data_IF_233565115789
#
_entry.id   IF_233565115789
#
_cell.length_a   1.000
_cell.length_b   1.000
_cell.length_c   1.000
_cell.angle_alpha   90.00
_cell.angle_beta   90.00
_cell.angle_gamma   90.00
#
_symmetry.space_group_name_H-M   'P 1'
#
loop_
_entity.id
_entity.type
_entity.pdbx_description
1 polymer ?
#
# COMPACT_ATOMS: atom_id res chain seq x y z
N UNK A 1 20.96 14.81 -47.67
CA UNK A 1 20.12 14.14 -48.04
C UNK A 1 18.62 13.81 -48.93
N UNK A 2 18.55 15.80 -49.13
CA UNK A 2 17.37 15.58 -50.37
C UNK A 2 17.52 15.33 -51.53
N UNK A 3 19.14 15.75 -52.06
CA UNK A 3 19.37 14.87 -53.63
C UNK A 3 19.58 13.68 -53.76
N UNK A 4 19.72 12.37 -53.01
CA UNK A 4 19.71 11.66 -53.45
C UNK A 4 17.92 10.86 -53.04
N UNK A 5 16.70 11.80 -52.70
CA UNK A 5 15.74 11.44 -52.74
C UNK A 5 15.15 11.56 -54.55
N UNK A 6 15.02 13.21 -54.63
CA UNK A 6 15.15 13.30 -56.27
C UNK A 6 15.57 12.56 -57.54
N UNK A 7 17.02 11.72 -57.00
CA UNK A 7 17.34 11.20 -57.87
C UNK A 7 16.69 10.44 -57.86
N UNK A 8 16.64 9.37 -57.10
CA UNK A 8 15.75 8.17 -56.76
C UNK A 8 14.61 8.75 -57.63
N UNK A 9 13.45 9.50 -57.00
CA UNK A 9 11.96 9.73 -58.08
C UNK A 9 12.32 9.88 -59.15
N UNK A 10 13.53 10.63 -59.69
CA UNK A 10 13.49 10.93 -61.12
C UNK A 10 14.01 9.60 -61.46
N UNK A 11 14.75 8.55 -61.21
CA UNK A 11 14.67 7.56 -61.98
C UNK A 11 13.96 6.51 -61.98
N UNK A 12 12.74 6.80 -60.78
CA UNK A 12 11.62 6.16 -60.61
C UNK A 12 10.53 6.39 -62.06
N UNK A 13 10.72 8.16 -62.43
CA UNK A 13 9.82 8.75 -63.36
C UNK A 13 10.33 7.73 -64.69
N UNK A 14 11.33 8.07 -64.58
CA UNK A 14 12.24 7.37 -65.62
C UNK A 14 12.06 6.52 -66.67
N UNK A 15 11.62 5.06 -65.54
CA UNK A 15 11.31 4.11 -65.74
C UNK A 15 10.01 3.98 -65.66
N UNK A 16 9.24 4.53 -65.26
CA UNK A 16 7.80 4.36 -65.05
C UNK A 16 7.11 5.19 -66.95
N UNK A 17 7.77 6.22 -67.31
CA UNK A 17 7.60 6.90 -68.63
C UNK A 17 8.59 5.82 -69.81
N UNK A 18 9.61 5.28 -69.74
CA UNK A 18 9.84 4.37 -70.45
C UNK A 18 9.21 3.28 -70.86
N UNK A 19 8.07 2.84 -69.53
CA UNK A 19 7.67 1.57 -69.74
C UNK A 19 6.31 1.91 -70.29
N UNK A 20 5.76 3.28 -70.05
CA UNK A 20 4.51 3.62 -70.54
C UNK A 20 4.68 4.02 -72.26
N UNK A 21 5.67 3.94 -72.90
CA UNK A 21 5.85 4.62 -73.95
C UNK A 21 6.52 2.94 -74.77
N UNK A 22 6.76 1.69 -74.70
CA UNK A 22 7.30 0.70 -74.95
C UNK A 22 6.33 -0.46 -74.93
N UNK A 23 5.81 -0.41 -74.04
CA UNK A 23 4.18 -1.40 -73.34
C UNK A 23 2.77 -0.86 -73.74
N UNK A 24 2.72 0.19 -74.32
CA UNK A 24 1.58 0.79 -73.77
C UNK A 24 0.39 0.69 -72.76
N UNK A 25 -0.23 1.81 -73.01
CA UNK A 25 -1.39 1.55 -71.29
C UNK A 25 -1.98 0.28 -70.92
N UNK A 26 -1.94 -0.54 -71.40
CA UNK A 26 -2.58 -1.28 -71.10
C UNK A 26 -1.87 -2.51 -70.12
N UNK A 27 -0.65 -2.54 -70.75
CA UNK A 27 0.40 -3.89 -70.26
C UNK A 27 1.11 -3.15 -68.85
N UNK A 28 1.16 -1.86 -68.45
CA UNK A 28 1.15 -1.05 -67.42
C UNK A 28 0.56 -1.21 -66.53
N UNK A 29 -0.88 -1.20 -66.78
CA UNK A 29 -2.05 -1.44 -65.75
C UNK A 29 -2.03 -2.88 -65.47
N UNK A 30 -2.19 -3.66 -66.08
CA UNK A 30 -1.93 -5.17 -65.55
C UNK A 30 -0.68 -5.33 -64.80
N UNK A 31 -0.20 -4.97 -65.14
CA UNK A 31 1.49 -5.12 -63.96
C UNK A 31 1.14 -4.86 -63.09
N UNK A 32 0.83 -3.56 -62.67
CA UNK A 32 0.80 -2.72 -61.47
C UNK A 32 -0.56 -3.77 -60.85
N UNK A 33 -1.79 -3.80 -61.23
CA UNK A 33 -3.01 -5.10 -60.84
C UNK A 33 -2.05 -6.32 -60.10
N UNK A 34 -1.16 -6.90 -61.14
CA UNK A 34 -0.40 -8.32 -60.27
C UNK A 34 0.92 -7.50 -58.98
N UNK A 35 1.04 -7.01 -59.08
CA UNK A 35 1.50 -6.65 -57.88
C UNK A 35 0.97 -6.06 -56.42
N UNK A 36 -0.32 -5.71 -56.77
CA UNK A 36 -1.19 -5.51 -55.85
C UNK A 36 -1.57 -6.77 -55.19
N UNK A 37 -2.37 -7.68 -56.09
CA UNK A 37 -2.83 -8.69 -55.92
C UNK A 37 -1.84 -9.41 -54.94
N UNK A 38 -0.34 -9.80 -55.66
CA UNK A 38 0.77 -10.26 -55.05
C UNK A 38 1.15 -9.51 -53.31
N UNK A 39 0.73 -8.61 -53.39
CA UNK A 39 0.80 -7.53 -51.95
C UNK A 39 0.20 -7.66 -51.27
N UNK A 40 -1.29 -8.09 -51.68
CA UNK A 40 -2.39 -8.29 -50.69
C UNK A 40 -2.44 -9.82 -50.31
N UNK A 41 -2.15 -10.87 -51.37
CA UNK A 41 -1.95 -12.09 -50.94
C UNK A 41 -0.78 -12.62 -49.69
N UNK A 42 0.38 -11.74 -49.93
CA UNK A 42 1.30 -11.95 -49.43
C UNK A 42 0.67 -11.00 -48.09
N UNK A 43 0.50 -10.34 -47.40
CA UNK A 43 -0.28 -9.38 -46.32
C UNK A 43 -1.53 -10.69 -46.19
N UNK A 44 -2.01 -11.18 -46.86
CA UNK A 44 -3.20 -12.28 -46.72
C UNK A 44 -2.51 -13.49 -45.50
N UNK A 45 -0.88 -14.14 -46.59
CA UNK A 45 -0.51 -15.28 -45.78
C UNK A 45 0.17 -14.61 -44.82
N UNK A 46 0.67 -13.74 -45.18
CA UNK A 46 1.34 -13.52 -43.24
C UNK A 46 0.42 -13.54 -41.84
N UNK A 47 -0.95 -12.85 -42.33
CA UNK A 47 -2.07 -12.73 -41.14
C UNK A 47 -2.55 -13.98 -40.91
N UNK A 48 -2.76 -15.27 -41.79
CA UNK A 48 -3.29 -16.28 -41.33
C UNK A 48 -2.10 -16.94 -40.69
N UNK A 49 -0.80 -16.83 -40.98
CA UNK A 49 0.45 -17.58 -40.51
C UNK A 49 0.51 -17.00 -38.57
N UNK A 50 0.06 -15.38 -38.85
CA UNK A 50 0.65 -14.96 -37.47
C UNK A 50 -0.91 -15.34 -36.69
N UNK A 51 -2.33 -15.69 -37.11
CA UNK A 51 -2.94 -15.78 -36.43
C UNK A 51 -2.88 -17.39 -36.02
N UNK A 52 -2.67 -18.02 -36.73
CA UNK A 52 -2.13 -19.61 -36.24
C UNK A 52 -1.12 -19.74 -35.34
N UNK A 53 -0.24 -19.02 -35.68
CA UNK A 53 0.94 -18.85 -34.60
C UNK A 53 0.47 -18.42 -33.27
N UNK A 54 -0.26 -17.53 -33.28
CA UNK A 54 -0.64 -16.73 -31.75
C UNK A 54 -1.38 -17.56 -30.99
N UNK A 55 -2.24 -18.29 -31.99
CA UNK A 55 -3.54 -19.29 -31.19
C UNK A 55 -2.99 -20.30 -31.24
N UNK A 56 -1.38 -20.85 -31.44
CA UNK A 56 -0.87 -21.51 -31.25
C UNK A 56 0.24 -21.31 -29.76
N UNK A 57 0.59 -20.11 -29.78
CA UNK A 57 1.34 -19.74 -28.60
C UNK A 57 0.30 -19.51 -27.41
N UNK A 58 -0.84 -18.88 -27.43
CA UNK A 58 -2.15 -18.73 -26.71
C UNK A 58 -2.33 -20.10 -26.20
N UNK A 59 -2.33 -21.39 -26.85
CA UNK A 59 -2.87 -22.56 -26.84
C UNK A 59 -1.71 -23.07 -25.62
N UNK A 60 -0.26 -22.88 -26.00
CA UNK A 60 0.69 -23.38 -25.38
C UNK A 60 1.06 -22.54 -23.93
N UNK A 61 0.38 -21.58 -23.82
CA UNK A 61 1.10 -20.70 -22.61
C UNK A 61 -0.27 -21.36 -21.91
N UNK A 62 -1.86 -22.45 -22.48
CA UNK A 62 -2.64 -22.49 -21.20
C UNK A 62 -2.34 -23.69 -20.76
N UNK A 63 -1.88 -25.02 -21.88
CA UNK A 63 -1.44 -26.07 -21.54
C UNK A 63 -0.30 -26.43 -20.92
N UNK A 64 0.94 -25.31 -20.87
CA UNK A 64 1.66 -25.09 -19.55
C UNK A 64 2.65 -26.40 -19.14
N UNK A 65 3.72 -26.70 -20.07
CA UNK A 65 4.73 -27.09 -19.84
C UNK A 65 5.84 -26.18 -20.25
N UNK A 66 6.22 -25.31 -19.09
CA UNK A 66 6.97 -24.41 -19.60
C UNK A 66 8.24 -25.45 -19.11
N UNK A 67 9.13 -25.44 -20.51
CA UNK A 67 10.03 -25.98 -21.03
C UNK A 67 11.72 -24.88 -20.21
N UNK A 68 12.41 -25.96 -19.40
CA UNK A 68 13.55 -25.20 -18.68
C UNK A 68 14.18 -24.05 -19.05
N UNK A 69 13.23 -22.98 -17.94
CA UNK A 69 13.31 -21.29 -17.98
C UNK A 69 14.85 -21.41 -18.25
N UNK A 70 15.31 -20.35 -18.82
CA UNK A 70 16.54 -19.89 -19.08
C UNK A 70 17.19 -20.07 -17.57
N UNK A 71 18.21 -19.91 -17.33
CA UNK A 71 18.91 -19.17 -16.20
C UNK A 71 19.03 -18.18 -15.38
N UNK A 72 18.60 -17.02 -16.49
CA UNK A 72 18.56 -15.45 -16.00
C UNK A 72 16.73 -15.44 -15.04
N UNK A 73 16.29 -16.11 -15.37
CA UNK A 73 14.52 -15.58 -14.88
C UNK A 73 14.49 -17.00 -13.80
N UNK A 74 15.44 -17.79 -13.24
CA UNK A 74 16.09 -18.79 -11.96
C UNK A 74 16.84 -17.73 -10.76
N UNK A 75 17.49 -16.69 -11.35
CA UNK A 75 17.97 -15.54 -10.87
C UNK A 75 17.27 -14.28 -10.07
N UNK A 76 16.05 -14.14 -10.97
CA UNK A 76 15.46 -13.51 -11.04
C UNK A 76 14.14 -13.81 -10.07
N UNK A 77 13.98 -14.80 -10.25
CA UNK A 77 12.98 -15.81 -9.24
C UNK A 77 13.55 -16.10 -8.35
N UNK A 78 14.63 -16.24 -8.04
CA UNK A 78 15.40 -16.25 -6.39
C UNK A 78 15.87 -14.89 -5.87
N UNK A 79 15.39 -14.09 -6.75
CA UNK A 79 16.07 -12.57 -6.38
C UNK A 79 14.44 -12.20 -5.42
N UNK A 80 13.52 -12.08 -6.36
CA UNK A 80 11.94 -12.27 -5.80
C UNK A 80 11.61 -12.97 -4.67
N UNK A 81 12.23 -14.24 -4.63
CA UNK A 81 11.25 -15.18 -3.74
C UNK A 81 12.08 -15.11 -2.46
N UNK A 82 13.47 -13.96 -2.90
CA UNK A 82 14.51 -13.57 -1.62
C UNK A 82 13.84 -12.73 -0.91
N UNK A 83 13.50 -11.71 -1.31
CA UNK A 83 12.74 -10.28 -1.05
C UNK A 83 11.35 -11.05 -0.64
N UNK A 84 10.52 -11.82 -1.41
CA UNK A 84 9.29 -12.45 -0.42
C UNK A 84 9.78 -13.07 0.20
N UNK A 85 10.61 -13.71 0.93
CA UNK A 85 11.22 -14.62 1.80
C UNK A 85 11.51 -13.75 3.15
N UNK A 86 12.39 -12.91 2.95
CA UNK A 86 12.33 -11.50 3.87
C UNK A 86 11.12 -10.77 4.21
N UNK A 87 10.52 -11.04 3.51
CA UNK A 87 8.97 -10.29 3.37
C UNK A 87 8.20 -11.68 4.14
N UNK A 88 8.69 -13.09 4.26
CA UNK A 88 8.25 -13.84 5.25
C UNK A 88 8.18 -13.63 6.79
N UNK A 89 7.70 -12.53 7.47
CA UNK A 89 7.41 -12.12 8.88
C UNK A 89 7.72 -13.63 9.46
N UNK A 90 8.71 -13.23 10.43
CA UNK A 90 8.42 -14.57 11.65
C UNK A 90 6.90 -14.79 12.11
N UNK A 91 6.32 -16.16 11.84
CA UNK A 91 4.99 -16.24 12.68
C UNK A 91 4.99 -16.34 14.06
N UNK A 92 6.18 -16.71 14.71
CA UNK A 92 6.48 -16.19 16.36
C UNK A 92 6.79 -15.30 16.54
N UNK A 93 5.85 -14.51 17.29
CA UNK A 93 5.41 -12.87 17.61
C UNK A 93 5.54 -13.15 19.10
N UNK A 94 5.61 -14.15 19.57
CA UNK A 94 5.46 -14.70 21.28
C UNK A 94 6.02 -15.89 21.48
N UNK A 95 6.04 -16.64 20.61
CA UNK A 95 6.41 -18.22 20.99
C UNK A 95 5.46 -19.13 21.47
N UNK A 96 3.83 -18.54 21.01
CA UNK A 96 3.33 -19.20 21.43
C UNK A 96 1.76 -18.98 20.61
N UNK A 97 1.83 -19.89 19.28
CA UNK A 97 0.99 -19.76 17.89
C UNK A 97 -0.23 -19.64 18.23
N UNK A 98 -1.16 -20.24 19.48
CA UNK A 98 -2.20 -19.27 20.13
C UNK A 98 -2.61 -18.10 20.55
N UNK A 99 -1.35 -17.12 20.16
CA UNK A 99 -1.85 -16.01 20.42
C UNK A 99 -1.29 -14.90 19.15
N UNK A 100 -0.24 -15.38 18.53
CA UNK A 100 -0.09 -15.04 17.29
C UNK A 100 -0.67 -15.26 15.80
N UNK A 101 -1.52 -16.03 15.99
CA UNK A 101 -2.84 -16.46 14.93
C UNK A 101 -3.45 -15.19 15.42
N UNK A 102 -4.34 -15.03 16.11
CA UNK A 102 -5.34 -14.20 16.34
C UNK A 102 -4.77 -12.85 16.43
N UNK A 103 -3.73 -12.79 17.11
CA UNK A 103 -2.83 -10.77 16.74
C UNK A 103 -2.94 -10.83 15.44
N UNK A 104 -2.26 -11.99 14.58
CA UNK A 104 -1.97 -11.86 12.71
C UNK A 104 -3.54 -11.28 12.51
N UNK A 105 -4.78 -12.07 12.54
CA UNK A 105 -5.79 -11.41 12.21
C UNK A 105 -6.71 -10.33 12.07
N UNK A 106 -6.13 -9.83 13.94
CA UNK A 106 -6.64 -8.57 14.08
C UNK A 106 -6.26 -7.19 13.46
N UNK A 107 -4.33 -7.34 12.89
CA UNK A 107 -3.47 -7.10 12.14
C UNK A 107 -4.60 -6.96 10.76
N UNK A 108 -4.76 -8.23 9.98
CA UNK A 108 -5.63 -8.09 8.95
C UNK A 108 -6.78 -7.26 8.38
N UNK A 109 -7.73 -7.39 9.47
CA UNK A 109 -8.67 -6.45 9.99
C UNK A 109 -8.55 -5.32 9.60
N UNK A 110 -7.68 -5.19 10.74
CA UNK A 110 -7.24 -3.33 10.88
C UNK A 110 -6.55 -2.76 9.50
N UNK A 111 -5.85 -3.47 8.87
CA UNK A 111 -5.79 -3.11 7.60
C UNK A 111 -6.70 -3.22 6.64
N UNK A 112 -7.55 -4.21 6.46
CA UNK A 112 -8.40 -4.33 5.56
C UNK A 112 -9.26 -3.10 6.04
N UNK A 113 -10.06 -2.57 6.79
CA UNK A 113 -11.27 -2.07 7.15
C UNK A 113 -10.61 -0.35 7.54
N UNK A 114 -9.51 0.18 8.23
CA UNK A 114 -8.87 1.35 8.73
C UNK A 114 -7.81 1.58 7.17
N UNK A 115 -7.16 0.84 6.99
CA UNK A 115 -5.93 1.28 6.11
C UNK A 115 -6.39 1.58 4.74
N UNK A 116 -7.06 0.48 3.98
CA UNK A 116 -7.06 -0.29 2.69
C UNK A 116 -8.21 1.15 2.25
N UNK A 117 -8.94 1.28 2.78
CA UNK A 117 -10.04 2.21 2.36
C UNK A 117 -9.73 3.95 2.10
N UNK A 118 -9.02 4.77 3.05
CA UNK A 118 -8.03 5.67 2.25
C UNK A 118 -6.88 5.68 1.94
N UNK A 119 -6.42 5.20 2.01
CA UNK A 119 -4.94 4.67 1.17
C UNK A 119 -5.10 4.37 -0.36
N UNK A 120 -5.66 3.26 -0.68
CA UNK A 120 -5.75 3.51 -2.17
C UNK A 120 -6.86 4.87 -3.17
N UNK A 121 -6.82 5.43 -2.03
CA UNK A 121 -7.44 6.82 -2.67
C UNK A 121 -6.42 7.86 -2.71
N UNK A 122 -5.38 7.64 -1.97
CA UNK A 122 -4.20 8.46 -2.34
C UNK A 122 -2.87 7.63 -2.83
N UNK A 123 -2.80 6.42 -2.68
CA UNK A 123 -1.58 5.93 -3.67
C UNK A 123 -1.66 4.29 -3.39
N UNK A 124 -1.43 3.49 -4.69
CA UNK A 124 -1.20 2.55 -5.45
C UNK A 124 -0.07 1.69 -4.95
N UNK A 125 0.77 2.14 -4.29
CA UNK A 125 2.34 1.62 -3.80
C UNK A 125 2.18 0.81 -2.98
N UNK A 126 2.51 -0.67 -2.86
CA UNK A 126 2.40 -1.57 -2.53
C UNK A 126 3.11 -1.89 -1.43
N UNK A 127 4.41 -0.83 -1.43
CA UNK A 127 5.58 -0.66 -0.55
C UNK A 127 5.34 -0.47 0.85
N UNK A 128 4.80 0.68 0.75
CA UNK A 128 4.62 1.84 2.18
C UNK A 128 3.58 0.89 3.14
N UNK A 129 2.39 -0.17 2.67
CA UNK A 129 1.68 -0.60 3.02
C UNK A 129 2.38 -1.99 3.84
N UNK A 130 3.53 -2.51 3.19
CA UNK A 130 4.24 -3.54 4.05
C UNK A 130 4.88 -3.45 4.72
N UNK A 131 5.57 -1.90 4.54
CA UNK A 131 6.45 -1.63 5.91
C UNK A 131 5.41 -0.96 7.33
N UNK A 132 4.83 -0.65 6.68
CA UNK A 132 3.34 -0.30 8.08
C UNK A 132 3.24 -1.28 8.61
N UNK A 133 2.91 -2.14 7.91
CA UNK A 133 2.62 -3.78 8.73
C UNK A 133 3.27 -4.43 9.77
N UNK A 134 4.58 -4.15 9.05
CA UNK A 134 5.69 -4.40 9.25
C UNK A 134 6.13 -3.73 11.02
N UNK A 135 6.00 -2.48 10.52
CA UNK A 135 6.36 -1.36 12.02
C UNK A 135 5.62 -1.91 13.10
N UNK A 136 3.82 -1.87 12.40
CA UNK A 136 2.76 -2.31 13.60
C UNK A 136 3.76 -3.94 14.49
N UNK A 137 3.24 -4.36 13.22
CA UNK A 137 3.75 -6.25 13.96
C UNK A 137 5.10 -5.70 14.76
N UNK A 138 5.89 -5.13 15.06
CA UNK A 138 7.08 -5.13 15.30
C UNK A 138 6.90 -4.08 16.97
N UNK A 139 5.85 -3.23 16.61
CA UNK A 139 4.97 -2.60 17.56
C UNK A 139 4.46 -3.56 18.44
N UNK A 140 3.77 -4.63 18.23
CA UNK A 140 2.81 -5.36 18.82
C UNK A 140 3.55 -6.07 19.30
N UNK A 141 4.49 -6.69 19.02
CA UNK A 141 5.41 -8.06 19.60
C UNK A 141 6.10 -7.60 20.70
N UNK A 142 6.94 -5.78 20.68
CA UNK A 142 7.72 -5.54 21.74
C UNK A 142 6.16 -5.16 22.72
N UNK A 143 5.60 -4.58 22.69
CA UNK A 143 4.27 -3.97 23.75
C UNK A 143 3.87 -5.97 24.14
N UNK A 144 3.65 -6.54 23.18
CA UNK A 144 3.68 -7.95 24.04
C UNK A 144 4.66 -8.53 24.97
N UNK A 145 5.64 -8.36 24.86
CA UNK A 145 6.47 -8.90 25.89
C UNK A 145 6.80 -7.77 26.83
N UNK A 146 6.73 -6.67 27.00
CA UNK A 146 6.54 -5.66 27.94
C UNK A 146 5.58 -6.44 28.57
N UNK A 147 4.46 -6.30 28.31
CA UNK A 147 2.93 -6.88 29.20
C UNK A 147 3.37 -8.36 29.60
N UNK A 148 4.23 -9.02 29.28
CA UNK A 148 4.58 -10.43 30.34
C UNK A 148 5.00 -9.55 31.49
N UNK A 149 5.51 -9.10 31.51
CA UNK A 149 6.69 -8.37 32.72
C UNK A 149 5.65 -7.77 33.77
N UNK A 150 4.64 -7.17 33.36
CA UNK A 150 3.28 -6.92 34.04
C UNK A 150 2.75 -7.60 34.99
N UNK A 151 2.89 -7.53 35.93
CA UNK A 151 1.36 -8.27 37.41
C UNK A 151 0.45 -7.79 37.27
N UNK A 152 -0.63 -8.41 36.35
CA UNK A 152 -1.23 -8.17 35.55
C UNK A 152 -2.69 -8.03 37.33
N UNK A 153 -2.82 -8.95 37.93
CA UNK A 153 -3.33 -9.34 38.79
C UNK A 153 -3.67 -7.52 39.70
N UNK A 154 -2.68 -7.74 40.56
CA UNK A 154 -1.93 -6.64 41.04
C UNK A 154 -2.39 -5.42 40.64
N UNK A 155 -1.79 -5.06 39.55
CA UNK A 155 -2.19 -4.15 38.36
C UNK A 155 -3.73 -3.75 38.30
N UNK A 156 -3.92 -4.50 37.83
CA UNK A 156 -5.59 -4.65 37.79
C UNK A 156 -6.40 -4.35 39.20
N UNK A 157 -6.47 -5.33 40.27
CA UNK A 157 -6.97 -4.74 41.33
C UNK A 157 -6.78 -3.70 42.28
N UNK A 158 -5.38 -3.50 42.11
CA UNK A 158 -5.11 -2.17 42.88
C UNK A 158 -5.07 -1.09 42.16
N UNK A 159 -4.08 -0.86 41.18
CA UNK A 159 -3.38 0.51 40.87
C UNK A 159 -4.61 0.72 40.21
N UNK A 160 -5.55 -0.04 39.06
CA UNK A 160 -6.08 0.57 37.92
C UNK A 160 -7.25 0.87 38.62
N UNK A 161 -7.55 0.21 39.67
CA UNK A 161 -9.11 0.09 40.24
C UNK A 161 -8.77 2.00 41.57
N UNK A 162 -7.72 2.00 42.23
CA UNK A 162 -7.43 2.89 42.55
C UNK A 162 -7.58 4.15 42.27
N UNK A 163 -6.59 4.22 40.85
CA UNK A 163 -6.86 4.95 39.72
C UNK A 163 -8.16 5.41 39.31
N UNK A 164 -8.83 4.64 38.89
CA UNK A 164 -10.25 4.81 38.45
C UNK A 164 -11.24 5.38 39.89
N UNK A 165 -10.86 4.41 40.86
CA UNK A 165 -11.37 5.50 42.05
C UNK A 165 -11.34 6.89 42.48
N UNK A 166 -10.39 7.35 42.15
CA UNK A 166 -9.45 8.66 42.42
C UNK A 166 -9.87 9.34 41.08
N UNK A 167 -10.55 9.00 39.74
CA UNK A 167 -10.74 9.75 38.83
C UNK A 167 -12.69 9.92 38.90
N UNK A 168 -12.75 8.91 39.51
CA UNK A 168 -14.37 9.02 39.63
C UNK A 168 -14.88 10.13 41.05
N UNK A 169 -13.72 9.72 41.90
CA UNK A 169 -14.04 10.71 43.12
C UNK A 169 -13.78 12.01 42.98
N UNK A 170 -12.24 12.47 42.07
CA UNK A 170 -12.54 13.86 41.38
C UNK A 170 -13.55 14.29 40.87
N UNK A 171 -14.30 13.59 39.83
CA UNK A 171 -15.25 13.88 38.87
C UNK A 171 -16.67 13.67 39.83
N UNK A 172 -17.19 13.38 41.11
CA UNK A 172 -18.05 13.63 41.70
C UNK A 172 -18.05 15.27 42.42
N UNK A 173 -16.70 15.55 42.80
CA UNK A 173 -16.45 16.37 43.71
C UNK A 173 -16.59 17.87 42.63
N UNK A 174 -16.00 17.69 41.42
CA UNK A 174 -16.39 18.39 39.99
C UNK A 174 -17.43 18.80 39.85
N UNK A 175 -18.44 18.04 39.51
CA UNK A 175 -20.17 17.66 39.53
C UNK A 175 -20.44 18.55 40.61
N UNK A 176 -19.90 18.33 42.05
CA UNK A 176 -21.08 18.60 43.46
C UNK A 176 -20.73 20.20 43.38
N UNK A 177 -19.59 20.79 42.67
CA UNK A 177 -19.11 22.10 42.78
C UNK A 177 -20.13 23.13 41.57
N UNK A 178 -20.13 22.03 40.62
CA UNK A 178 -20.79 22.49 39.46
C UNK A 178 -22.57 23.18 39.61
N UNK A 179 -22.99 21.54 40.75
CA UNK A 179 -24.10 21.96 40.85
C UNK A 179 -24.47 23.29 41.92
N UNK A 180 -23.44 23.60 43.02
CA UNK A 180 -23.14 24.09 43.73
C UNK A 180 -23.43 25.94 43.21
N UNK A 181 -22.45 26.26 42.08
CA UNK A 181 -22.07 27.35 41.12
C UNK A 181 -23.18 27.22 40.55
N UNK A 182 -24.04 26.82 40.30
CA UNK A 182 -25.52 27.04 39.07
C UNK A 182 -26.69 28.19 40.32
N UNK A 183 -26.35 28.15 41.32
CA UNK A 183 -27.32 28.85 42.35
C UNK A 183 -26.72 30.21 42.60
N UNK A 184 -25.74 30.42 42.25
CA UNK A 184 -24.31 31.71 42.31
C UNK A 184 -24.08 33.16 41.47
N UNK A 185 -23.74 31.77 39.99
CA UNK A 185 -23.32 32.86 38.96
C UNK A 185 -23.66 31.95 37.63
N UNK A 186 -24.54 31.76 36.82
CA UNK A 186 -25.20 30.73 35.68
C UNK A 186 -23.88 31.12 34.52
N UNK A 187 -22.97 31.54 34.70
CA UNK A 187 -22.00 31.81 33.17
C UNK A 187 -20.62 30.88 33.31
N UNK A 188 -20.05 29.79 32.31
CA UNK A 188 -19.42 29.18 32.19
C UNK A 188 -18.56 28.89 33.29
N UNK A 189 -18.70 28.12 33.98
CA UNK A 189 -18.03 27.05 34.53
C UNK A 189 -18.21 25.64 33.82
N UNK A 190 -16.88 25.24 32.32
CA UNK A 190 -17.00 24.38 31.90
C UNK A 190 -16.53 22.80 32.85
N UNK A 191 -17.31 22.22 32.66
CA UNK A 191 -16.99 21.03 33.29
C UNK A 191 -15.84 20.03 33.69
N UNK A 192 -14.59 20.90 32.51
CA UNK A 192 -13.66 20.37 32.26
C UNK A 192 -12.53 21.19 33.48
N UNK A 193 -12.97 22.46 33.24
CA UNK A 193 -12.53 23.29 34.31
C UNK A 193 -12.22 23.41 35.66
N UNK A 194 -13.40 22.71 36.16
CA UNK A 194 -14.17 22.15 37.52
C UNK A 194 -13.19 21.07 37.69
N UNK A 195 -13.55 20.20 36.56
CA UNK A 195 -12.62 18.94 37.25
C UNK A 195 -11.09 19.22 37.16
N UNK A 196 -10.38 19.99 36.79
CA UNK A 196 -8.96 20.17 36.94
C UNK A 196 -8.57 21.05 37.73
N UNK A 197 -9.55 22.21 38.40
CA UNK A 197 -9.59 22.81 39.39
C UNK A 197 -9.34 22.10 40.52
N UNK A 198 -10.59 21.24 40.79
CA UNK A 198 -10.05 20.05 41.86
C UNK A 198 -9.48 18.55 41.92
N UNK A 199 -8.55 18.32 40.55
CA UNK A 199 -8.04 17.48 40.90
C UNK A 199 -6.95 18.01 41.10
N UNK A 200 -6.47 19.35 40.73
CA UNK A 200 -4.80 20.25 41.16
C UNK A 200 -5.19 20.52 43.13
N UNK A 201 -6.20 20.33 43.38
CA UNK A 201 -6.70 20.72 44.77
C UNK A 201 -6.54 19.45 45.82
N UNK A 202 -6.73 18.40 44.90
CA UNK A 202 -6.71 16.80 45.70
C UNK A 202 -5.45 16.03 45.45
N UNK A 203 -4.63 16.42 44.04
CA UNK A 203 -3.06 16.00 44.02
C UNK A 203 -2.27 17.05 44.34
N UNK A 204 -1.74 17.56 45.14
CA UNK A 204 -0.43 18.52 45.66
C UNK A 204 0.90 18.29 44.73
N UNK A 205 0.74 16.94 44.06
CA UNK A 205 1.81 16.83 43.18
C UNK A 205 1.89 16.37 42.10
N UNK A 206 0.48 16.31 41.43
CA UNK A 206 1.21 16.40 39.80
C UNK A 206 -0.60 16.47 39.29
N UNK A 207 -0.21 17.25 38.80
CA UNK A 207 -1.32 18.28 37.89
C UNK A 207 -1.54 17.58 36.27
N UNK A 208 -2.23 16.61 35.34
CA UNK A 208 -2.00 16.54 33.93
C UNK A 208 -1.99 17.17 33.59
N UNK A 209 -2.86 18.31 33.61
CA UNK A 209 -2.63 19.54 32.84
C UNK A 209 -1.19 20.25 32.24
N UNK A 210 -0.69 20.40 33.43
CA UNK A 210 0.95 20.80 33.76
C UNK A 210 2.12 19.52 33.08
N UNK A 211 1.56 18.67 33.28
CA UNK A 211 2.74 17.87 32.44
C UNK A 211 2.64 17.97 31.03
N UNK A 212 1.33 17.85 30.46
CA UNK A 212 1.40 17.62 28.80
C UNK A 212 1.83 18.98 27.87
N UNK A 213 1.96 20.17 29.21
CA UNK A 213 2.71 22.33 28.82
C UNK A 213 3.79 21.87 29.06
N UNK A 214 4.94 21.02 29.66
CA UNK A 214 5.77 21.65 30.02
C UNK A 214 7.11 20.17 30.08
N UNK A 215 7.86 20.35 29.11
CA UNK A 215 8.93 19.41 28.82
C UNK A 215 9.82 19.41 30.30
N UNK A 216 9.75 20.22 30.87
CA UNK A 216 10.87 19.63 32.09
C UNK A 216 10.07 18.86 33.23
N UNK A 217 8.82 18.95 33.64
CA UNK A 217 8.02 18.03 34.37
C UNK A 217 8.03 15.87 33.99
N UNK A 218 7.62 15.96 32.34
CA UNK A 218 8.21 14.72 31.90
C UNK A 218 9.30 13.71 32.39
N UNK A 219 10.46 14.77 32.51
CA UNK A 219 11.73 14.11 32.30
C UNK A 219 11.76 13.66 34.07
N UNK A 220 11.27 14.36 35.09
CA UNK A 220 11.41 13.78 36.27
C UNK A 220 10.85 12.55 36.87
N UNK A 221 9.72 11.97 35.91
CA UNK A 221 9.23 10.58 36.14
C UNK A 221 9.90 9.66 35.63
N UNK A 222 10.97 10.16 34.78
CA UNK A 222 11.74 8.75 33.89
C UNK A 222 13.04 8.55 35.12
N UNK A 223 13.71 8.93 35.91
CA UNK A 223 14.35 8.34 37.09
C UNK A 223 14.27 8.11 38.35
#
# INVERSE_FOLDING_TARGET
METNQFHRACWGILVLGLSLATFGLWWTFFILIYILLFIIGFLLVLGYWGYILSFETAKNAREGEFGPVSKGLEKVIQEIQLSRKSFKMDKRLTGSSIIDEPLQEVLQLFFRDYVHGWYYTISTDEGFLYDLRQTLQRALIAFANRSKDVKWVNFLTTRFVDDITNHLKIYRKAKERLEKSEGEDSAALDIETAFFQVEHEMQKDICREQICLSEGKEKGLTL
#
